data_IF_017828325141
#
_entry.id   IF_017828325141
#
_cell.length_a   1.000
_cell.length_b   1.000
_cell.length_c   1.000
_cell.angle_alpha   90.00
_cell.angle_beta   90.00
_cell.angle_gamma   90.00
#
_symmetry.space_group_name_H-M   'P 1'
#
loop_
_entity.id
_entity.type
_entity.pdbx_description
1 polymer ?
#
# COMPACT_ATOMS: atom_id res chain seq x y z
N UNK A 1 24.19 -15.46 2.62
CA UNK A 1 22.90 -15.14 3.60
C UNK A 1 22.19 -13.95 2.60
N UNK A 2 21.01 -13.85 2.85
CA UNK A 2 20.16 -12.34 2.04
C UNK A 2 20.33 -11.25 3.39
N UNK A 3 20.81 -10.29 3.57
CA UNK A 3 20.74 -9.47 4.37
C UNK A 3 19.11 -8.76 4.30
N UNK A 4 18.44 -9.14 5.11
CA UNK A 4 16.76 -8.05 5.62
C UNK A 4 17.14 -6.84 6.25
N UNK A 5 16.64 -6.27 5.11
CA UNK A 5 16.92 -4.62 5.46
C UNK A 5 15.36 -4.28 6.10
N UNK A 6 15.49 -3.18 6.74
CA UNK A 6 14.13 -2.39 7.61
C UNK A 6 14.01 -1.16 7.24
N UNK A 7 13.18 -0.46 5.91
CA UNK A 7 12.79 0.83 6.18
C UNK A 7 11.50 1.19 6.49
N UNK A 8 11.70 2.38 6.90
CA UNK A 8 10.23 2.85 7.30
C UNK A 8 9.69 3.31 5.89
N UNK A 9 8.33 3.57 6.26
CA UNK A 9 7.43 3.82 5.26
C UNK A 9 7.59 4.57 4.15
N UNK A 10 7.85 5.79 5.29
CA UNK A 10 7.64 7.28 4.56
C UNK A 10 9.14 7.51 3.53
N UNK A 11 10.45 6.19 4.16
CA UNK A 11 11.48 6.42 2.98
C UNK A 11 10.85 5.17 2.01
N UNK A 12 10.46 4.19 2.25
CA UNK A 12 10.35 3.08 0.86
C UNK A 12 10.04 3.44 0.29
N UNK A 13 9.48 4.74 -0.44
CA UNK A 13 9.22 5.38 -1.70
C UNK A 13 9.96 5.96 -2.34
N UNK A 14 10.97 6.92 -1.67
CA UNK A 14 12.44 7.63 -2.10
C UNK A 14 13.00 6.29 -2.48
N UNK A 15 13.26 5.18 -1.65
CA UNK A 15 14.51 3.97 -1.46
C UNK A 15 13.60 3.01 -2.86
N UNK A 16 12.49 2.96 -3.01
CA UNK A 16 11.69 2.24 -4.35
C UNK A 16 12.39 2.88 -5.50
N UNK A 17 12.45 4.26 -5.55
CA UNK A 17 12.46 5.58 -6.90
C UNK A 17 14.44 4.78 -6.87
N UNK A 18 14.85 5.43 -5.50
CA UNK A 18 16.72 5.62 -5.76
C UNK A 18 17.22 4.57 -5.98
N UNK A 19 16.23 2.77 -5.62
CA UNK A 19 16.19 1.78 -6.13
C UNK A 19 15.77 1.13 -7.49
N UNK A 20 16.00 1.86 -8.07
CA UNK A 20 15.00 1.96 -10.00
C UNK A 20 16.16 0.90 -10.57
N UNK A 21 16.95 0.44 -10.23
CA UNK A 21 17.30 -0.33 -11.19
C UNK A 21 18.26 -1.79 -9.95
N UNK A 22 17.82 -2.08 -8.87
CA UNK A 22 18.25 -3.05 -7.63
C UNK A 22 16.85 -3.79 -6.99
N UNK A 23 16.38 -5.35 -7.39
CA UNK A 23 15.65 -6.32 -7.04
C UNK A 23 15.22 -6.19 -5.77
N UNK A 24 14.63 -5.16 -5.55
CA UNK A 24 14.12 -4.72 -4.10
C UNK A 24 12.57 -5.72 -3.86
N UNK A 25 12.68 -6.89 -3.06
CA UNK A 25 12.05 -7.80 -3.22
C UNK A 25 10.98 -7.54 -1.79
N UNK A 26 9.84 -7.00 -1.54
CA UNK A 26 9.37 -6.84 0.16
C UNK A 26 9.12 -8.67 0.54
N UNK A 27 9.53 -8.54 1.71
CA UNK A 27 9.33 -9.86 2.57
C UNK A 27 8.78 -9.94 3.82
N UNK A 28 8.80 -8.50 4.18
CA UNK A 28 7.81 -8.10 5.92
C UNK A 28 6.84 -6.88 5.65
N UNK A 29 5.97 -6.69 6.22
CA UNK A 29 5.76 -5.13 6.56
C UNK A 29 5.26 -5.38 8.37
N UNK A 30 5.72 -4.47 8.75
CA UNK A 30 5.38 -4.37 10.50
C UNK A 30 4.17 -3.22 10.72
N UNK A 31 3.52 -3.53 11.32
CA UNK A 31 2.40 -2.87 11.38
C UNK A 31 1.86 -2.85 12.95
N UNK A 32 1.91 -2.20 13.86
CA UNK A 32 1.59 -1.77 15.27
C UNK A 32 2.42 -2.81 16.12
N UNK A 33 3.08 -3.87 16.22
CA UNK A 33 3.52 -4.71 16.81
C UNK A 33 3.05 -6.31 16.51
N UNK A 34 2.62 -5.81 14.92
CA UNK A 34 2.34 -7.30 13.90
C UNK A 34 3.68 -7.49 12.62
N UNK A 35 3.75 -8.50 12.37
CA UNK A 35 4.49 -8.45 11.61
C UNK A 35 4.01 -9.47 10.49
N UNK A 36 3.86 -8.87 9.64
CA UNK A 36 2.91 -9.91 8.56
C UNK A 36 4.37 -10.62 7.18
N UNK A 37 4.27 -12.01 6.66
CA UNK A 37 4.98 -12.18 5.32
C UNK A 37 4.43 -11.56 4.31
N UNK A 38 5.64 -11.18 3.29
CA UNK A 38 4.50 -10.64 1.87
C UNK A 38 5.66 -11.63 0.68
N UNK A 39 5.12 -11.39 -0.42
CA UNK A 39 5.43 -11.53 -1.23
C UNK A 39 5.77 -10.67 -2.35
N UNK A 40 5.15 -9.64 -2.64
CA UNK A 40 5.52 -8.18 -3.41
C UNK A 40 4.87 -7.03 -2.56
N UNK A 41 4.89 -5.90 -3.68
CA UNK A 41 4.36 -4.80 -3.03
C UNK A 41 3.37 -4.75 -2.86
N UNK A 42 1.86 -5.22 -3.82
CA UNK A 42 0.93 -5.58 -3.51
C UNK A 42 0.08 -5.79 -2.70
N UNK A 43 0.94 -7.24 -1.51
CA UNK A 43 0.90 -7.52 -0.68
C UNK A 43 0.36 -6.51 0.00
N UNK A 44 2.05 -5.93 0.56
CA UNK A 44 2.40 -4.68 1.21
C UNK A 44 1.33 -3.77 1.31
N UNK A 45 0.49 -3.47 0.12
CA UNK A 45 -0.36 -2.35 0.54
C UNK A 45 -1.96 -2.91 0.91
N UNK A 46 -1.77 -4.21 0.40
CA UNK A 46 -3.19 -4.66 0.95
C UNK A 46 -3.12 -5.31 2.40
N UNK A 47 -1.78 -5.60 3.32
CA UNK A 47 -1.67 -5.74 4.42
C UNK A 47 -2.11 -4.24 5.59
N UNK A 48 -1.50 -2.94 4.80
CA UNK A 48 -1.68 -1.92 5.43
C UNK A 48 -3.18 -1.52 5.31
N UNK A 49 -3.87 -1.56 4.47
CA UNK A 49 -5.14 -1.55 3.85
C UNK A 49 -6.16 -1.89 5.02
N UNK A 50 -5.27 -3.49 4.97
CA UNK A 50 -6.93 -4.33 5.76
C UNK A 50 -6.32 -3.78 7.37
N UNK A 51 -5.62 -4.06 7.96
CA UNK A 51 -4.61 -3.49 9.10
C UNK A 51 -5.73 -1.98 9.46
N UNK A 52 -5.65 -1.49 8.29
CA UNK A 52 -6.65 0.32 8.61
C UNK A 52 -7.94 0.18 9.14
N UNK A 53 -8.25 -0.88 8.21
CA UNK A 53 -10.20 -1.38 8.32
C UNK A 53 -10.18 -2.31 10.12
N UNK A 54 -8.96 -3.15 9.89
CA UNK A 54 -9.67 -3.83 10.97
C UNK A 54 -9.30 -3.23 12.55
N UNK A 55 -8.31 -1.85 12.21
CA UNK A 55 -8.44 -1.25 13.59
C UNK A 55 -9.30 0.35 13.70
N UNK A 56 -10.40 0.05 12.61
CA UNK A 56 -11.32 0.74 12.57
C UNK A 56 -11.15 2.25 11.83
N UNK A 57 -9.71 2.44 11.59
CA UNK A 57 -8.85 3.77 11.40
C UNK A 57 -9.46 4.18 9.60
N UNK A 58 -9.15 3.22 8.98
CA UNK A 58 -10.09 3.67 7.71
C UNK A 58 -11.44 2.39 7.42
N UNK A 59 -12.45 3.59 7.40
CA UNK A 59 -14.17 3.07 7.30
C UNK A 59 -14.88 3.84 5.81
N UNK A 60 -16.08 3.50 5.28
CA UNK A 60 -16.61 3.74 4.19
C UNK A 60 -16.91 5.06 3.97
N UNK A 61 -17.16 6.10 5.04
CA UNK A 61 -17.37 7.37 5.51
C UNK A 61 -16.11 8.44 4.42
N UNK A 62 -14.62 7.56 4.39
CA UNK A 62 -13.75 8.27 4.48
C UNK A 62 -13.35 8.21 3.00
N UNK A 63 -14.04 7.52 1.67
CA UNK A 63 -14.20 6.63 0.58
C UNK A 63 -15.05 8.09 -0.33
N UNK A 64 -14.22 7.95 -1.40
CA UNK A 64 -12.94 7.19 -2.08
C UNK A 64 -11.75 7.98 -1.58
N UNK A 65 -11.23 7.12 -1.63
CA UNK A 65 -9.54 7.73 -1.18
C UNK A 65 -8.90 7.60 -2.62
N UNK A 66 -8.37 9.01 -3.24
CA UNK A 66 -7.47 9.37 -4.25
C UNK A 66 -6.27 8.78 -4.53
N UNK A 67 -5.61 8.69 -5.64
CA UNK A 67 -4.13 8.28 -5.82
C UNK A 67 -3.70 9.63 -5.40
N UNK A 68 -2.50 9.74 -4.71
CA UNK A 68 -1.48 10.92 -4.27
C UNK A 68 -1.01 11.85 -5.30
N UNK A 69 -0.40 11.19 -6.36
CA UNK A 69 -0.33 12.36 -7.95
C UNK A 69 -1.53 12.01 -8.59
N UNK A 70 -2.56 11.41 -8.70
CA UNK A 70 -3.67 11.35 -9.28
C UNK A 70 -4.74 11.85 -8.59
N UNK A 71 -5.38 13.20 -8.29
CA UNK A 71 -6.56 13.06 -7.52
C UNK A 71 -7.64 13.07 -8.36
N UNK A 72 -7.94 12.66 -9.61
CA UNK A 72 -9.05 12.09 -10.54
C UNK A 72 -8.80 10.52 -10.57
N UNK A 73 -8.04 10.06 -10.14
CA UNK A 73 -8.26 8.28 -10.30
C UNK A 73 -8.03 8.22 -8.72
N UNK A 74 -9.14 7.20 -8.51
CA UNK A 74 -9.36 6.01 -7.22
C UNK A 74 -9.01 5.21 -6.70
N UNK A 75 -7.66 4.96 -6.00
CA UNK A 75 -7.07 4.03 -4.62
C UNK A 75 -8.06 2.94 -4.60
N UNK A 76 -8.86 3.56 -3.41
CA UNK A 76 -9.74 2.85 -2.72
C UNK A 76 -11.33 3.24 -2.39
N UNK A 77 -12.04 2.75 -3.01
CA UNK A 77 -13.27 3.16 -3.62
C UNK A 77 -14.73 1.99 -3.01
N UNK A 78 -15.32 2.41 -2.96
CA UNK A 78 -16.61 1.71 -2.17
C UNK A 78 -17.35 0.77 -3.34
N UNK A 79 -17.25 1.61 -4.56
CA UNK A 79 -17.79 0.49 -5.83
C UNK A 79 -16.48 0.37 -6.98
N UNK A 80 -16.15 -0.19 -7.63
CA UNK A 80 -15.40 -0.81 -8.33
C UNK A 80 -15.51 0.22 -9.55
N UNK A 81 -16.73 0.27 -10.13
CA UNK A 81 -17.02 1.22 -11.31
C UNK A 81 -16.22 2.45 -11.40
N UNK A 82 -16.18 3.10 -10.13
CA UNK A 82 -15.65 4.18 -10.08
C UNK A 82 -13.92 4.42 -10.31
N UNK A 83 -13.57 2.84 -10.99
CA UNK A 83 -12.25 2.76 -11.31
C UNK A 83 -11.90 3.64 -12.62
N UNK A 84 -10.83 4.15 -12.86
CA UNK A 84 -10.23 4.90 -14.13
C UNK A 84 -10.84 3.99 -15.31
N UNK A 85 -9.95 2.93 -14.91
CA UNK A 85 -9.84 1.89 -16.73
C UNK A 85 -10.60 1.04 -16.23
N UNK A 86 -11.44 0.04 -17.35
CA UNK A 86 -12.08 -0.98 -17.10
C UNK A 86 -10.74 -2.22 -16.15
N UNK A 87 -9.63 -2.21 -17.16
CA UNK A 87 -8.54 -2.90 -16.04
C UNK A 87 -8.62 -2.95 -14.74
N UNK A 88 -8.74 -1.31 -14.40
CA UNK A 88 -8.87 -1.52 -12.52
C UNK A 88 -9.96 -2.23 -12.09
N UNK A 89 -11.02 -1.60 -12.56
CA UNK A 89 -12.36 -2.01 -12.17
C UNK A 89 -12.29 -3.72 -12.36
N UNK A 90 -11.92 -4.22 -13.09
CA UNK A 90 -12.49 -6.36 -13.33
C UNK A 90 -10.40 -6.69 -12.44
N UNK A 91 -10.10 -5.78 -12.02
CA UNK A 91 -8.73 -6.31 -11.37
C UNK A 91 -8.80 -5.65 -10.11
N UNK A 92 -9.90 -4.56 -9.34
CA UNK A 92 -10.09 -4.33 -8.30
C UNK A 92 -10.26 -5.61 -7.17
N UNK A 93 -9.05 -5.29 -5.88
CA UNK A 93 -9.81 -6.47 -5.41
C UNK A 93 -10.64 -6.10 -3.95
N UNK A 94 -11.33 -6.78 -3.67
CA UNK A 94 -12.37 -6.77 -2.59
C UNK A 94 -11.98 -7.06 -1.38
N UNK A 95 -11.85 -5.74 -0.39
CA UNK A 95 -11.33 -5.77 0.69
C UNK A 95 -12.31 -6.44 1.75
N UNK A 96 -13.52 -6.60 1.61
CA UNK A 96 -14.53 -7.02 2.28
C UNK A 96 -14.82 -5.37 2.94
N UNK A 97 -16.30 -5.50 3.36
CA UNK A 97 -16.58 -4.30 4.28
C UNK A 97 -17.60 -3.53 2.86
N UNK A 98 -17.82 -3.86 1.74
CA UNK A 98 -18.14 -2.47 0.97
C UNK A 98 -17.05 -1.84 -0.10
N UNK A 99 -15.64 -2.40 0.24
CA UNK A 99 -14.66 -1.67 -0.03
C UNK A 99 -13.41 -2.39 -1.06
N UNK A 100 -12.44 -1.80 -1.59
CA UNK A 100 -12.02 -2.00 -3.24
C UNK A 100 -10.74 -1.27 -3.41
N UNK A 101 -9.80 -1.95 -3.41
CA UNK A 101 -8.20 -1.78 -3.45
C UNK A 101 -8.25 -1.84 -4.72
N UNK A 102 -7.68 -0.47 -5.31
CA UNK A 102 -7.07 -0.57 -7.03
C UNK A 102 -5.76 -0.76 -6.90
N UNK A 103 -5.19 -2.22 -7.41
CA UNK A 103 -3.87 -2.86 -7.35
C UNK A 103 -2.70 -2.93 -8.69
N UNK A 104 -3.60 -1.72 -9.70
CA UNK A 104 -3.01 -1.48 -11.14
C UNK A 104 -1.96 -0.37 -10.52
N UNK A 105 -1.46 -0.37 -9.55
CA UNK A 105 -0.23 0.48 -9.41
C UNK A 105 1.47 0.03 -9.39
N UNK A 106 2.37 0.70 -10.19
CA UNK A 106 4.18 -0.15 -9.72
C UNK A 106 3.60 0.90 -8.63
N UNK A 107 5.10 -0.12 -8.13
CA UNK A 107 5.56 -0.08 -6.05
C UNK A 107 5.66 1.10 -5.92
N UNK A 108 6.31 1.87 -6.41
CA UNK A 108 6.45 3.57 -5.93
C UNK A 108 4.82 4.13 -5.78
N UNK A 109 4.00 3.88 -6.78
CA UNK A 109 3.12 4.80 -6.77
C UNK A 109 1.96 4.16 -5.90
N UNK A 110 2.21 2.64 -5.01
CA UNK A 110 1.35 2.31 -4.13
C UNK A 110 2.22 2.45 -3.09
N UNK A 111 3.01 2.80 -2.90
CA UNK A 111 3.90 2.90 -0.66
C UNK A 111 3.72 4.58 -0.91
N UNK A 112 3.79 5.58 -2.07
CA UNK A 112 3.22 7.05 -1.99
C UNK A 112 1.69 6.67 -1.43
N UNK A 113 1.28 5.84 -2.13
CA UNK A 113 -0.63 5.99 -1.56
C UNK A 113 -0.73 5.26 -0.16
N UNK A 114 -0.09 4.54 0.24
CA UNK A 114 -0.11 4.09 1.51
C UNK A 114 0.39 4.79 2.33
N UNK A 115 1.36 5.36 2.18
CA UNK A 115 1.94 6.68 3.01
C UNK A 115 0.85 7.91 3.11
N UNK A 116 0.07 8.49 2.21
CA UNK A 116 -1.08 9.57 2.39
C UNK A 116 -2.13 8.93 3.09
N UNK A 117 -2.52 7.59 2.73
CA UNK A 117 -3.34 7.21 3.30
C UNK A 117 -3.13 6.77 4.78
N UNK A 118 -2.20 6.50 5.55
CA UNK A 118 -1.75 5.99 7.05
C UNK A 118 -1.98 7.47 7.77
N UNK A 119 -1.04 8.79 7.01
CA UNK A 119 -1.20 10.25 7.22
C UNK A 119 -3.18 10.63 7.46
N UNK A 120 -3.75 10.68 6.19
CA UNK A 120 -5.51 10.72 6.20
C UNK A 120 -5.62 9.80 7.65
N UNK A 121 -5.66 8.97 7.96
CA UNK A 121 -5.95 8.11 9.21
C UNK A 121 -5.68 8.03 10.23
N UNK A 122 -4.54 9.12 10.29
CA UNK A 122 -4.00 9.69 11.47
C UNK A 122 -3.28 8.54 12.17
N UNK A 123 -2.24 7.93 11.19
CA UNK A 123 -1.48 7.13 11.39
C UNK A 123 -0.04 7.58 11.00
N UNK A 124 1.23 8.16 12.00
CA UNK A 124 2.78 8.50 11.60
C UNK A 124 3.10 7.36 10.60
N UNK A 125 3.58 7.60 9.28
CA UNK A 125 4.07 6.68 7.98
C UNK A 125 5.14 6.27 8.73
N UNK A 126 6.06 6.90 9.92
CA UNK A 126 7.62 6.00 9.84
C UNK A 126 6.81 5.15 11.27
N UNK A 127 5.85 4.75 11.52
CA UNK A 127 5.78 3.39 11.96
C UNK A 127 5.43 2.38 11.53
N UNK A 128 5.30 1.69 10.20
CA UNK A 128 5.18 1.36 9.36
C UNK A 128 6.64 1.24 8.61
N UNK A 129 7.05 -0.41 9.10
CA UNK A 129 8.33 -0.65 8.72
C UNK A 129 8.05 -2.02 7.33
N UNK A 130 8.49 -1.73 6.45
CA UNK A 130 9.01 -3.02 5.18
C UNK A 130 10.18 -3.52 4.94
N UNK A 131 10.45 -4.85 5.80
CA UNK A 131 11.32 -5.55 5.28
C UNK A 131 11.36 -6.30 3.76
N UNK A 132 13.02 -6.27 3.56
CA UNK A 132 13.21 -6.15 2.20
C UNK A 132 14.59 -6.93 2.03
N UNK A 133 14.61 -7.87 0.89
CA UNK A 133 15.56 -8.09 0.76
C UNK A 133 16.19 -7.73 -0.95
N UNK A 134 17.62 -7.79 -1.01
CA UNK A 134 18.29 -7.27 -2.55
C UNK A 134 18.13 -8.82 -2.98
N UNK A 135 17.53 -9.10 -4.25
CA UNK A 135 18.05 -9.97 -5.25
C UNK A 135 19.30 -9.79 -5.99
N UNK A 136 20.29 -10.98 -5.76
CA UNK A 136 21.20 -10.33 -6.81
C UNK A 136 20.44 -10.46 -8.31
#
# INVERSE_FOLDING_TARGET
MTKVQFLKLSDTAIEVRAARQENLKPVSVHLDGQIVSVRNWIDVARNIVHWLIDTGRLTESQLPVPYANYPHRTFIGSDPSRFHTRTERDRAEDLGNGMFLNTQAGAELLMDNCQLLLEKCGVAPETVCVGWEHRP
#
